data_IF_138497823638
#
_entry.id   IF_138497823638
#
_cell.length_a   1.000
_cell.length_b   1.000
_cell.length_c   1.000
_cell.angle_alpha   90.00
_cell.angle_beta   90.00
_cell.angle_gamma   90.00
#
_symmetry.space_group_name_H-M   'P 1'
#
loop_
_entity.id
_entity.type
_entity.pdbx_description
1 polymer ?
#
# COMPACT_ATOMS: atom_id res chain seq x y z
N UNK A 1 -13.26 -26.08 -1.00
CA UNK A 1 -14.09 -24.94 -2.00
C UNK A 1 -13.52 -23.65 -0.95
N UNK A 2 -12.57 -23.41 -1.15
CA UNK A 2 -11.94 -21.70 -0.60
C UNK A 2 -12.55 -20.63 -1.22
N UNK A 3 -13.84 -19.83 -0.66
CA UNK A 3 -15.07 -19.13 -1.39
C UNK A 3 -13.53 -17.33 -1.76
N UNK A 4 -13.48 -17.59 -3.09
CA UNK A 4 -12.81 -16.52 -3.54
C UNK A 4 -13.59 -15.42 -2.65
N UNK A 5 -13.12 -14.70 -1.60
CA UNK A 5 -13.38 -13.61 -0.86
C UNK A 5 -13.12 -12.26 -2.03
N UNK A 6 -13.87 -11.59 -2.44
CA UNK A 6 -13.82 -10.87 -3.38
C UNK A 6 -13.07 -9.42 -3.47
N UNK A 7 -12.02 -10.31 -4.10
CA UNK A 7 -10.39 -9.26 -3.84
C UNK A 7 -10.42 -8.00 -3.83
N UNK A 8 -11.01 -7.46 -2.59
CA UNK A 8 -10.95 -5.49 -2.46
C UNK A 8 -9.77 -5.22 -3.05
N UNK A 9 -9.90 -4.77 -4.20
CA UNK A 9 -8.42 -3.78 -4.78
C UNK A 9 -8.78 -2.77 -4.73
N UNK A 10 -7.72 -1.69 -5.63
CA UNK A 10 -7.92 -0.10 -5.20
C UNK A 10 -8.78 0.28 -6.73
N UNK A 11 -9.19 0.89 -6.73
CA UNK A 11 -9.96 1.43 -8.18
C UNK A 11 -8.85 2.23 -8.84
N UNK A 12 -9.01 2.83 -10.02
CA UNK A 12 -8.54 3.37 -10.69
C UNK A 12 -7.90 4.82 -10.09
N UNK A 13 -8.68 5.89 -9.20
CA UNK A 13 -8.38 7.06 -9.10
C UNK A 13 -7.63 6.74 -7.97
N UNK A 14 -8.09 6.14 -6.91
CA UNK A 14 -7.24 5.17 -5.38
C UNK A 14 -5.72 5.13 -6.14
N UNK A 15 -5.34 4.09 -6.85
CA UNK A 15 -4.40 3.58 -7.61
C UNK A 15 -3.77 4.84 -7.80
N UNK A 16 -4.38 6.00 -8.60
CA UNK A 16 -3.69 6.96 -9.43
C UNK A 16 -3.65 8.24 -8.16
N UNK A 17 -4.49 7.88 -6.69
CA UNK A 17 -3.62 9.18 -6.11
C UNK A 17 -2.40 8.80 -5.40
N UNK A 18 -2.40 7.10 -5.00
CA UNK A 18 -1.16 6.40 -4.44
C UNK A 18 -0.26 6.32 -5.29
N UNK A 19 -0.27 6.39 -6.38
CA UNK A 19 1.22 6.36 -7.56
C UNK A 19 1.66 8.38 -7.52
N UNK A 20 1.01 9.11 -7.23
CA UNK A 20 1.28 10.59 -7.01
C UNK A 20 2.43 10.57 -6.13
N UNK A 21 1.66 10.26 -4.77
CA UNK A 21 2.23 10.07 -3.58
C UNK A 21 3.22 9.49 -3.53
N UNK A 22 3.64 8.16 -4.25
CA UNK A 22 5.11 7.55 -4.42
C UNK A 22 5.56 8.54 -5.45
N UNK A 23 5.34 9.13 -6.57
CA UNK A 23 6.14 9.74 -7.18
C UNK A 23 6.42 11.05 -6.96
N UNK A 24 5.82 11.85 -6.10
CA UNK A 24 6.12 13.02 -5.36
C UNK A 24 7.82 12.56 -4.06
N UNK A 25 7.85 11.21 -3.53
CA UNK A 25 9.07 11.03 -3.14
C UNK A 25 10.28 10.74 -3.22
N UNK A 26 11.32 10.88 -2.65
CA UNK A 26 12.45 10.36 -2.94
C UNK A 26 12.35 9.10 -2.84
N UNK A 27 13.10 8.34 -3.81
CA UNK A 27 13.89 6.59 -3.68
C UNK A 27 13.96 6.38 -2.51
N UNK A 28 13.44 4.61 -1.60
CA UNK A 28 13.78 4.97 -0.10
C UNK A 28 12.77 3.67 0.44
N UNK A 29 12.94 3.78 1.57
CA UNK A 29 11.82 2.69 2.24
C UNK A 29 10.76 3.89 2.69
N UNK A 30 9.77 2.81 3.01
CA UNK A 30 8.66 3.66 3.58
C UNK A 30 7.48 2.60 4.30
N UNK A 31 6.48 3.32 4.99
CA UNK A 31 5.31 2.84 5.12
C UNK A 31 4.27 2.93 4.47
N UNK A 32 3.04 2.19 4.27
CA UNK A 32 1.67 2.32 3.75
C UNK A 32 1.03 3.58 4.48
N UNK A 33 1.12 3.89 5.43
CA UNK A 33 0.33 5.21 5.86
C UNK A 33 0.73 6.22 5.64
N UNK A 34 1.99 6.61 5.28
CA UNK A 34 2.91 7.98 4.60
C UNK A 34 2.77 8.27 3.22
N UNK A 35 2.10 7.36 2.61
CA UNK A 35 1.83 7.56 1.09
C UNK A 35 -0.01 7.66 1.01
N UNK A 36 -0.61 6.88 1.72
CA UNK A 36 -1.97 6.97 2.10
C UNK A 36 -2.53 8.31 2.57
N UNK A 37 -1.71 8.92 3.69
CA UNK A 37 -1.45 10.29 3.97
C UNK A 37 -2.64 10.77 5.25
N UNK A 38 -3.23 11.80 5.23
CA UNK A 38 -3.83 12.39 6.23
C UNK A 38 -5.40 11.34 6.58
N UNK A 39 -5.71 10.96 5.70
CA UNK A 39 -7.12 10.15 6.13
C UNK A 39 -6.84 8.42 6.82
N UNK A 40 -5.36 8.58 6.68
CA UNK A 40 -5.38 7.13 7.21
C UNK A 40 -5.45 7.06 9.02
N UNK A 41 -5.22 8.20 9.83
CA UNK A 41 -5.32 7.89 11.23
C UNK A 41 -7.08 8.37 11.84
N UNK A 42 -7.74 8.13 10.39
CA UNK A 42 -9.22 8.73 11.12
C UNK A 42 -9.69 7.28 10.38
N UNK A 43 -9.46 6.69 9.76
CA UNK A 43 -9.51 4.93 9.39
C UNK A 43 -9.73 3.93 10.96
N UNK A 44 -10.95 3.69 10.95
CA UNK A 44 -10.69 2.23 12.09
C UNK A 44 -10.31 1.19 12.06
N UNK A 45 -9.38 0.80 13.20
CA UNK A 45 -8.15 -0.36 13.27
C UNK A 45 -8.65 -1.21 11.91
N UNK A 46 -9.77 -2.01 11.89
CA UNK A 46 -10.36 -2.97 11.20
C UNK A 46 -9.91 -2.64 9.73
N UNK A 47 -10.16 -1.29 9.05
CA UNK A 47 -10.05 -0.83 7.79
C UNK A 47 -8.75 -0.41 7.39
N UNK A 48 -7.78 -0.04 8.75
CA UNK A 48 -6.53 0.41 8.26
C UNK A 48 -5.61 -1.39 7.99
N UNK A 49 -6.45 -2.72 8.64
CA UNK A 49 -5.74 -3.35 8.49
C UNK A 49 -6.59 -4.28 7.38
N UNK A 50 -7.42 -4.20 6.41
CA UNK A 50 -7.80 -4.33 5.14
C UNK A 50 -7.12 -3.69 4.73
N UNK A 51 -7.30 -2.55 4.36
CA UNK A 51 -6.54 -1.50 3.43
C UNK A 51 -4.68 -1.95 2.94
N UNK A 52 -4.00 -2.08 4.28
CA UNK A 52 -2.93 -2.47 4.18
C UNK A 52 -2.89 -3.35 3.85
N UNK A 53 -3.45 -4.94 3.69
CA UNK A 53 -3.96 -6.24 3.11
C UNK A 53 -3.79 -5.69 1.37
N UNK A 54 -4.90 -5.12 1.69
CA UNK A 54 -5.25 -4.59 -0.12
C UNK A 54 -4.02 -4.30 -0.65
N UNK A 55 -3.01 -3.15 -0.48
CA UNK A 55 -2.30 -2.89 -0.82
C UNK A 55 -0.77 -3.92 -0.87
N UNK A 56 -0.48 -4.47 -0.09
CA UNK A 56 0.42 -5.87 0.12
C UNK A 56 0.38 -6.69 -1.34
N UNK A 57 -1.16 -7.14 -1.34
CA UNK A 57 -1.68 -7.83 -2.30
C UNK A 57 -1.13 -7.19 -4.24
N UNK A 58 -1.88 -5.68 -4.29
CA UNK A 58 -1.56 -5.24 -5.61
C UNK A 58 0.28 -4.60 -5.72
N UNK A 59 0.95 -4.64 -4.64
CA UNK A 59 2.14 -4.82 -4.59
C UNK A 59 2.59 -6.16 -5.60
N UNK A 60 2.34 -6.78 -4.82
CA UNK A 60 2.77 -8.63 -4.86
C UNK A 60 1.90 -8.59 -6.27
N UNK A 61 1.13 -8.26 -7.10
CA UNK A 61 0.56 -8.45 -8.22
C UNK A 61 0.87 -7.50 -9.48
N UNK A 62 2.31 -6.64 -8.64
CA UNK A 62 2.40 -6.06 -9.99
C UNK A 62 1.37 -4.64 -10.31
N UNK A 63 0.55 -3.95 -9.12
CA UNK A 63 -0.05 -3.00 -9.73
C UNK A 63 0.38 -1.78 -9.25
N UNK A 64 1.59 -1.78 -8.05
CA UNK A 64 2.16 -0.44 -8.14
C UNK A 64 4.05 -0.92 -8.76
N UNK A 65 4.34 -0.66 -10.08
CA UNK A 65 5.53 -0.70 -10.40
C UNK A 65 6.25 0.06 -9.65
N UNK A 66 7.54 -0.09 -9.33
CA UNK A 66 8.74 0.32 -8.31
C UNK A 66 8.63 0.44 -7.06
N UNK A 67 7.64 -0.02 -6.36
CA UNK A 67 7.32 -0.51 -5.23
C UNK A 67 7.57 -1.84 -4.79
N UNK A 68 8.47 -2.19 -3.95
CA UNK A 68 9.02 -3.98 -3.60
C UNK A 68 8.18 -3.84 -1.76
N UNK A 69 7.82 -4.91 -1.77
CA UNK A 69 7.60 -5.64 -0.44
C UNK A 69 8.50 -6.21 -0.28
N UNK A 70 9.65 -5.57 1.08
CA UNK A 70 10.82 -5.86 1.63
C UNK A 70 10.76 -7.16 2.48
N UNK A 71 9.28 -7.41 2.69
CA UNK A 71 9.05 -8.85 4.06
C UNK A 71 9.34 -8.12 5.35
N UNK A 72 9.92 -6.62 5.54
CA UNK A 72 10.12 -6.42 6.67
C UNK A 72 9.11 -6.37 7.43
N UNK A 73 9.43 -6.36 8.84
CA UNK A 73 8.28 -5.14 9.73
C UNK A 73 9.01 -4.35 10.52
N UNK A 74 8.86 -2.80 10.53
CA UNK A 74 9.49 -1.89 11.71
C UNK A 74 8.30 -1.37 12.69
N UNK A 75 8.45 -0.99 13.73
CA UNK A 75 7.69 -0.03 14.37
C UNK A 75 5.88 -0.90 14.35
N UNK A 76 5.68 -1.82 14.03
CA UNK A 76 4.02 -2.39 14.30
C UNK A 76 3.96 -2.01 12.72
N UNK A 77 4.66 -2.19 11.90
CA UNK A 77 4.12 -1.66 9.85
C UNK A 77 4.95 -2.22 9.08
N UNK A 78 4.61 -3.09 8.00
CA UNK A 78 5.64 -3.47 7.27
C UNK A 78 6.13 -2.09 6.43
N UNK A 79 7.31 -2.40 6.17
CA UNK A 79 8.66 -1.78 5.24
C UNK A 79 8.43 -1.99 3.56
N UNK A 80 8.34 -0.87 2.70
CA UNK A 80 8.16 -1.00 1.55
C UNK A 80 9.30 -0.44 1.06
N UNK A 81 10.22 -0.67 -0.33
CA UNK A 81 11.02 0.05 -0.62
C UNK A 81 10.28 0.81 -2.14
N UNK A 82 10.52 2.37 -2.43
CA UNK A 82 10.36 2.88 -3.26
C UNK A 82 11.71 2.85 -4.21
N UNK A 83 11.48 2.38 -5.86
CA UNK A 83 13.08 2.61 -6.52
C UNK A 83 13.05 3.89 -7.63
N UNK A 84 12.04 4.65 -7.85
CA UNK A 84 11.79 6.16 -8.16
C UNK A 84 11.25 5.55 -9.51
N UNK A 85 10.55 4.38 -10.25
CA UNK A 85 10.24 4.37 -11.42
C UNK A 85 9.15 4.94 -12.21
#
# INVERSE_FOLDING_TARGET
MTGMGAEMRFDEAERARLERALQARAPGAFHFPEIYGEGWDRLYIGDRVKLGRTFLNAVRAGDFPGVEDTGRKQDSGRVYRWNGR
#
